data_IF_317013623805
#
_entry.id   IF_317013623805
#
_cell.length_a   1.000
_cell.length_b   1.000
_cell.length_c   1.000
_cell.angle_alpha   90.00
_cell.angle_beta   90.00
_cell.angle_gamma   90.00
#
_symmetry.space_group_name_H-M   'P 1'
#
loop_
_entity.id
_entity.type
_entity.pdbx_description
1 polymer ?
#
# COMPACT_ATOMS: atom_id res chain seq x y z
N UNK A 1 28.93 -2.55 -9.24
CA UNK A 1 28.55 -2.78 -10.59
C UNK A 1 27.79 -1.99 -10.75
N UNK A 2 27.49 -0.86 -12.18
CA UNK A 2 27.61 -0.05 -12.89
C UNK A 2 26.20 -0.62 -14.10
N UNK A 3 25.45 0.23 -13.95
CA UNK A 3 24.57 -0.23 -15.06
C UNK A 3 24.16 1.13 -16.13
N UNK A 4 23.51 0.86 -17.49
CA UNK A 4 22.85 1.61 -18.19
C UNK A 4 20.73 1.39 -18.36
N UNK A 5 20.47 2.50 -17.91
CA UNK A 5 18.81 2.80 -17.68
C UNK A 5 18.56 3.52 -19.37
N UNK A 6 18.24 2.83 -20.24
CA UNK A 6 17.25 3.43 -21.54
C UNK A 6 15.94 3.55 -21.34
N UNK A 7 15.74 5.04 -21.44
CA UNK A 7 13.92 5.54 -20.89
C UNK A 7 13.43 5.41 -22.06
N UNK A 8 12.46 5.24 -22.79
CA UNK A 8 11.73 5.69 -24.45
C UNK A 8 10.40 5.78 -23.78
N UNK A 9 10.26 6.98 -25.08
CA UNK A 9 8.77 7.26 -24.64
C UNK A 9 7.88 6.90 -25.45
N UNK A 10 6.76 6.22 -24.78
CA UNK A 10 5.71 5.58 -25.76
C UNK A 10 4.49 5.88 -25.23
N UNK A 11 3.78 5.72 -26.49
CA UNK A 11 2.42 5.98 -26.38
C UNK A 11 1.67 4.63 -26.21
N UNK A 12 0.45 4.79 -25.82
CA UNK A 12 -0.40 3.35 -24.88
C UNK A 12 0.21 1.93 -25.49
N UNK A 13 -0.89 1.85 -26.41
CA UNK A 13 0.02 0.23 -26.82
C UNK A 13 1.67 -0.07 -27.42
N UNK A 14 2.16 0.86 -27.99
CA UNK A 14 3.24 0.45 -28.11
C UNK A 14 4.53 0.07 -26.72
N UNK A 15 3.49 0.56 -25.86
CA UNK A 15 4.73 0.69 -24.31
C UNK A 15 4.75 -1.45 -23.56
N UNK A 16 4.03 -1.71 -24.19
CA UNK A 16 3.87 -3.27 -23.66
C UNK A 16 4.63 -4.20 -25.07
N UNK A 17 4.95 -3.60 -26.41
CA UNK A 17 5.03 -4.22 -26.99
C UNK A 17 7.00 -3.86 -27.13
N UNK A 18 7.50 -2.70 -26.92
CA UNK A 18 8.98 -2.23 -26.51
C UNK A 18 9.33 -3.09 -25.44
N UNK A 19 8.79 -3.30 -24.53
CA UNK A 19 8.63 -3.56 -23.03
C UNK A 19 9.12 -5.17 -23.22
N UNK A 20 8.29 -5.92 -23.86
CA UNK A 20 8.55 -7.30 -24.21
C UNK A 20 9.92 -7.55 -24.96
N UNK A 21 10.13 -6.85 -25.98
CA UNK A 21 11.13 -6.73 -27.14
C UNK A 21 12.33 -6.45 -26.11
N UNK A 22 12.53 -5.41 -25.59
CA UNK A 22 13.83 -4.77 -24.65
C UNK A 22 13.80 -6.01 -23.85
N UNK A 23 13.25 -6.83 -22.74
CA UNK A 23 13.16 -8.27 -22.09
C UNK A 23 14.06 -9.36 -23.19
N UNK A 24 13.60 -9.46 -24.60
CA UNK A 24 14.23 -10.39 -25.22
C UNK A 24 15.37 -9.97 -25.74
N UNK A 25 15.77 -8.25 -25.83
CA UNK A 25 16.83 -8.03 -26.62
C UNK A 25 18.11 -8.15 -25.27
N UNK A 26 18.07 -8.72 -24.13
CA UNK A 26 18.57 -8.72 -22.97
C UNK A 26 18.45 -7.64 -21.62
N UNK A 27 17.73 -6.95 -21.61
CA UNK A 27 17.45 -6.62 -20.33
C UNK A 27 17.23 -6.92 -18.96
N UNK A 28 17.63 -6.72 -18.24
CA UNK A 28 17.85 -6.93 -16.73
C UNK A 28 17.11 -6.84 -16.66
N UNK A 29 15.73 -5.70 -16.65
CA UNK A 29 14.56 -5.71 -16.13
C UNK A 29 14.04 -4.29 -16.85
N UNK A 30 12.03 -4.22 -17.35
CA UNK A 30 11.82 -3.44 -17.83
C UNK A 30 10.40 -2.95 -17.13
N UNK A 31 10.39 -1.69 -16.74
CA UNK A 31 9.29 -1.23 -16.20
C UNK A 31 8.88 -0.13 -17.58
N UNK A 32 7.50 -0.22 -17.07
CA UNK A 32 6.51 0.87 -17.69
C UNK A 32 5.61 1.91 -17.10
N UNK A 33 6.15 3.26 -16.98
CA UNK A 33 5.32 4.08 -16.16
C UNK A 33 4.90 5.21 -16.80
N UNK A 34 3.68 5.84 -15.89
CA UNK A 34 3.25 7.01 -16.32
C UNK A 34 3.94 8.27 -16.67
N UNK A 35 3.89 8.82 -17.59
CA UNK A 35 4.79 9.58 -17.85
C UNK A 35 4.45 11.31 -17.64
N UNK A 36 3.14 11.30 -17.05
CA UNK A 36 2.32 12.02 -17.08
C UNK A 36 2.83 12.08 -14.86
N UNK A 37 2.77 11.41 -14.58
CA UNK A 37 3.33 11.18 -13.26
C UNK A 37 3.87 12.56 -12.40
N UNK A 38 3.12 13.13 -11.27
CA UNK A 38 3.21 13.91 -10.34
C UNK A 38 2.52 15.68 -11.32
N UNK A 39 2.10 15.02 -12.42
CA UNK A 39 1.28 16.34 -12.94
C UNK A 39 0.16 16.32 -12.87
N UNK A 40 -0.59 17.72 -13.21
CA UNK A 40 -2.14 17.83 -13.22
C UNK A 40 -3.01 16.53 -14.34
N UNK A 41 -2.09 16.03 -14.83
CA UNK A 41 -2.40 15.34 -16.14
C UNK A 41 -2.27 13.95 -15.70
N UNK A 42 -1.95 13.37 -14.77
CA UNK A 42 -1.48 12.14 -14.07
C UNK A 42 -2.92 11.38 -13.91
N UNK A 43 -2.92 9.93 -14.20
CA UNK A 43 -4.27 9.05 -14.14
C UNK A 43 -3.60 8.16 -13.76
N UNK A 44 -4.43 7.81 -12.14
CA UNK A 44 -4.06 6.66 -11.17
C UNK A 44 -5.00 5.48 -12.12
N UNK A 45 -3.82 4.28 -12.15
CA UNK A 45 -4.39 3.23 -12.57
C UNK A 45 -4.53 1.72 -11.84
N UNK A 46 -5.56 1.88 -11.15
CA UNK A 46 -6.47 1.35 -9.94
C UNK A 46 -6.92 0.46 -10.34
N UNK A 47 -6.71 -1.39 -10.34
CA UNK A 47 -7.47 -2.55 -10.94
C UNK A 47 -8.04 -2.98 -9.53
N UNK A 48 -9.14 -3.56 -9.43
CA UNK A 48 -10.19 -4.22 -7.89
C UNK A 48 -9.93 -5.91 -8.65
N UNK A 49 -9.39 -6.54 -7.23
CA UNK A 49 -9.36 -8.27 -8.42
C UNK A 49 -10.87 -8.69 -8.73
N UNK A 50 -10.35 -8.63 -9.85
CA UNK A 50 -12.21 -9.53 -10.77
C UNK A 50 -12.23 -8.44 -11.96
N UNK A 51 -11.54 -7.41 -11.85
CA UNK A 51 -11.84 -6.32 -13.02
C UNK A 51 -10.46 -6.71 -14.26
N UNK A 52 -10.88 -6.47 -15.02
CA UNK A 52 -9.76 -6.55 -16.63
C UNK A 52 -8.91 -5.39 -16.01
N UNK A 53 -7.43 -6.27 -16.17
CA UNK A 53 -6.22 -5.64 -16.08
C UNK A 53 -6.58 -4.16 -16.63
N UNK A 54 -6.13 -2.95 -15.78
CA UNK A 54 -5.76 -1.95 -16.09
C UNK A 54 -4.72 -1.88 -17.44
N UNK A 55 -5.55 -0.92 -18.82
CA UNK A 55 -4.77 -0.80 -19.52
C UNK A 55 -3.47 0.21 -19.35
N UNK A 56 -2.42 0.37 -20.28
CA UNK A 56 -1.27 1.05 -19.96
C UNK A 56 -1.52 2.74 -20.35
N UNK A 57 -1.10 3.41 -19.56
CA UNK A 57 -1.13 4.91 -19.86
C UNK A 57 -1.47 5.77 -21.20
N UNK A 58 -1.88 6.31 -21.55
CA UNK A 58 -1.49 7.37 -22.97
C UNK A 58 -0.72 7.84 -22.77
N UNK A 59 0.23 8.25 -22.33
CA UNK A 59 1.87 8.22 -22.40
C UNK A 59 2.75 7.50 -21.51
N UNK A 60 3.48 6.92 -21.77
CA UNK A 60 4.40 6.33 -21.12
C UNK A 60 5.63 6.15 -21.44
N UNK A 61 6.65 5.92 -20.19
CA UNK A 61 7.84 5.96 -20.25
C UNK A 61 8.32 4.88 -19.81
N UNK A 62 8.70 3.88 -21.04
CA UNK A 62 9.54 2.98 -20.86
C UNK A 62 10.88 2.42 -20.29
N UNK A 63 11.29 2.18 -19.36
CA UNK A 63 12.68 1.80 -18.45
C UNK A 63 13.13 0.52 -18.73
N UNK A 64 14.00 0.52 -19.22
CA UNK A 64 15.06 -1.10 -19.21
C UNK A 64 16.22 -0.66 -18.67
N UNK A 65 16.63 -1.69 -17.73
CA UNK A 65 18.01 -1.48 -17.52
C UNK A 65 18.73 -2.61 -17.89
N UNK A 66 20.38 -2.12 -18.19
CA UNK A 66 21.11 -2.70 -19.11
C UNK A 66 22.87 -3.43 -18.24
N UNK A 67 22.96 -3.77 -18.50
CA UNK A 67 25.23 -4.00 -18.13
C UNK A 67 25.60 -2.35 -19.01
N UNK A 68 26.88 -2.13 -18.15
CA UNK A 68 27.49 -1.00 -18.42
C UNK A 68 28.01 -1.56 -19.98
N UNK A 69 28.15 -2.75 -20.42
CA UNK A 69 29.43 -3.16 -21.44
C UNK A 69 28.25 -3.17 -22.34
N UNK A 70 27.00 -2.97 -22.51
CA UNK A 70 25.66 -2.87 -23.42
C UNK A 70 25.77 -1.75 -24.52
N UNK A 71 26.39 -2.28 -26.09
CA UNK A 71 25.81 -1.07 -26.69
C UNK A 71 24.73 -0.72 -26.89
N UNK A 72 23.93 0.42 -26.71
CA UNK A 72 22.38 0.66 -26.36
C UNK A 72 22.15 0.90 -27.58
N UNK A 73 22.77 1.58 -28.88
CA UNK A 73 22.74 2.12 -30.14
C UNK A 73 22.38 0.60 -31.30
N UNK A 74 23.21 -0.29 -30.80
CA UNK A 74 22.80 -1.69 -31.33
C UNK A 74 21.47 -2.35 -30.82
N UNK A 75 21.23 -2.42 -29.57
CA UNK A 75 19.92 -2.56 -29.00
C UNK A 75 18.56 -1.74 -29.41
N UNK A 76 18.89 -0.18 -29.58
CA UNK A 76 18.03 0.66 -30.24
C UNK A 76 17.65 0.13 -32.12
N UNK A 77 18.89 -0.36 -32.75
CA UNK A 77 19.02 -0.63 -33.99
C UNK A 77 17.61 -2.18 -33.95
N UNK A 78 18.31 -3.14 -33.09
CA UNK A 78 17.30 -4.37 -32.72
C UNK A 78 15.83 -3.82 -32.51
N UNK A 79 15.61 -3.29 -31.75
CA UNK A 79 14.34 -2.50 -31.07
C UNK A 79 13.46 -2.43 -32.26
N UNK A 80 14.11 -1.24 -33.37
CA UNK A 80 13.75 -0.76 -34.21
C UNK A 80 13.30 -1.83 -35.19
N UNK A 81 14.19 -2.96 -35.52
CA UNK A 81 13.75 -4.04 -36.59
C UNK A 81 12.89 -4.72 -35.74
N UNK A 82 12.76 -4.93 -34.90
CA UNK A 82 12.33 -5.98 -34.04
C UNK A 82 10.61 -5.35 -33.94
N UNK A 83 10.17 -4.55 -33.38
CA UNK A 83 8.95 -3.76 -33.37
C UNK A 83 8.31 -2.61 -34.19
N UNK A 84 9.20 -2.22 -35.69
CA UNK A 84 9.11 -1.82 -36.77
C UNK A 84 8.88 -0.19 -36.13
N UNK A 85 8.94 0.09 -35.18
CA UNK A 85 8.83 1.50 -34.39
C UNK A 85 10.34 2.25 -34.83
N UNK A 86 10.00 3.49 -35.05
CA UNK A 86 10.91 4.35 -35.71
C UNK A 86 10.77 6.20 -35.07
N UNK A 87 12.13 6.15 -34.98
CA UNK A 87 11.88 7.49 -34.79
C UNK A 87 11.82 7.99 -32.93
N UNK A 88 11.90 6.41 -32.24
CA UNK A 88 11.57 6.84 -30.82
C UNK A 88 12.55 8.03 -30.13
N UNK A 89 11.88 8.17 -29.22
CA UNK A 89 12.31 9.70 -28.34
C UNK A 89 13.54 8.62 -26.74
N UNK A 90 14.18 8.53 -26.98
CA UNK A 90 15.05 8.36 -25.70
C UNK A 90 15.97 9.13 -24.94
N UNK A 91 16.53 8.70 -23.58
CA UNK A 91 17.64 8.73 -23.19
C UNK A 91 18.40 7.63 -22.45
N UNK A 92 19.99 7.84 -22.25
CA UNK A 92 20.68 6.97 -21.54
C UNK A 92 20.73 7.52 -20.36
N UNK A 93 20.63 7.36 -19.33
CA UNK A 93 21.26 7.40 -18.27
C UNK A 93 22.33 6.07 -17.49
N UNK A 94 23.30 6.94 -16.92
CA UNK A 94 24.68 5.84 -16.43
C UNK A 94 23.95 6.01 -14.78
N UNK A 95 23.83 4.71 -14.79
CA UNK A 95 23.34 4.04 -12.99
C UNK A 95 24.68 3.72 -12.46
N UNK A 96 25.52 4.39 -11.62
CA UNK A 96 26.45 4.34 -10.95
C UNK A 96 26.11 3.30 -9.86
N UNK A 97 26.98 2.68 -9.38
CA UNK A 97 26.88 1.89 -8.19
C UNK A 97 26.01 2.80 -7.01
N UNK A 98 25.26 2.95 -6.56
CA UNK A 98 24.68 4.12 -5.52
C UNK A 98 24.50 2.52 -4.05
N UNK A 99 24.59 2.89 -2.81
CA UNK A 99 24.10 2.19 -2.30
C UNK A 99 22.78 2.47 -2.48
N UNK A 100 22.11 1.68 -2.76
CA UNK A 100 20.67 1.65 -3.35
C UNK A 100 19.72 1.05 -1.72
N UNK A 101 20.10 1.14 -0.83
CA UNK A 101 19.42 1.12 0.46
C UNK A 101 19.54 2.41 1.11
N UNK A 102 20.68 2.92 1.04
CA UNK A 102 21.02 4.60 1.71
C UNK A 102 20.05 5.71 0.91
N UNK A 103 20.17 5.60 -0.26
CA UNK A 103 19.45 6.41 -1.70
C UNK A 103 17.82 5.73 -1.30
N UNK A 104 17.21 4.86 -1.23
CA UNK A 104 16.16 4.74 -1.06
C UNK A 104 15.67 5.03 0.79
N UNK A 105 16.37 4.53 1.88
CA UNK A 105 15.97 5.20 3.25
C UNK A 105 15.92 6.40 3.24
N UNK A 106 17.16 7.45 2.38
CA UNK A 106 16.33 8.87 2.25
C UNK A 106 15.22 9.46 1.62
N UNK A 107 14.72 8.62 1.03
CA UNK A 107 13.88 9.40 0.43
C UNK A 107 11.98 8.82 1.14
N UNK A 108 12.36 8.27 2.84
CA UNK A 108 11.75 8.18 3.77
C UNK A 108 11.61 8.66 5.00
N UNK A 109 10.91 9.86 4.81
CA UNK A 109 10.74 11.06 6.17
C UNK A 109 9.89 10.33 7.25
N UNK A 110 10.06 10.77 8.28
CA UNK A 110 9.47 10.19 9.64
C UNK A 110 7.72 10.77 8.97
N UNK A 111 6.35 10.29 9.34
CA UNK A 111 5.28 10.41 8.32
C UNK A 111 4.42 11.11 9.91
N UNK A 112 4.21 12.14 10.56
CA UNK A 112 3.03 12.53 10.77
C UNK A 112 1.84 12.38 11.23
N UNK A 113 1.09 11.43 12.11
CA UNK A 113 -0.44 11.10 12.10
C UNK A 113 -1.12 12.79 12.78
N UNK A 114 -0.43 12.82 13.72
CA UNK A 114 -1.14 13.66 14.89
C UNK A 114 0.37 14.04 15.46
N UNK A 115 0.49 14.70 16.74
CA UNK A 115 1.19 15.78 17.43
C UNK A 115 1.79 14.37 18.75
N UNK A 116 1.27 13.18 18.93
CA UNK A 116 0.93 12.38 19.67
C UNK A 116 1.46 11.29 19.14
N UNK A 117 1.35 11.09 17.64
CA UNK A 117 1.55 9.90 17.02
C UNK A 117 2.31 9.94 15.52
N UNK A 118 3.36 8.97 15.45
CA UNK A 118 4.37 9.10 14.34
C UNK A 118 4.43 7.80 14.01
N UNK A 119 4.80 7.74 12.79
CA UNK A 119 5.16 6.26 11.73
C UNK A 119 6.88 7.52 11.48
N UNK A 120 7.65 6.32 12.09
CA UNK A 120 9.21 6.61 11.99
C UNK A 120 10.16 5.38 11.35
N UNK A 121 10.58 5.07 9.86
CA UNK A 121 11.46 4.70 9.41
C UNK A 121 12.52 4.13 10.56
N UNK A 122 13.27 2.69 10.50
CA UNK A 122 14.46 2.71 12.02
C UNK A 122 15.29 3.52 12.12
N UNK A 123 15.92 3.97 10.31
CA UNK A 123 16.97 4.26 10.23
C UNK A 123 16.82 6.11 10.91
N UNK A 124 16.18 6.12 11.20
CA UNK A 124 15.52 7.99 11.57
C UNK A 124 15.21 7.65 13.48
N UNK A 125 15.75 8.97 13.60
CA UNK A 125 15.30 9.45 15.13
C UNK A 125 14.16 9.93 15.14
N UNK A 126 13.23 9.86 16.12
CA UNK A 126 11.75 10.24 16.50
C UNK A 126 11.75 11.67 16.65
N UNK A 127 10.95 12.36 15.37
CA UNK A 127 11.07 13.57 15.68
C UNK A 127 10.46 14.61 17.08
N UNK A 128 9.40 13.54 17.96
CA UNK A 128 9.20 13.93 19.29
C UNK A 128 9.39 12.45 19.93
N UNK A 129 10.08 12.10 20.79
CA UNK A 129 10.35 11.37 21.65
C UNK A 129 9.14 11.02 23.04
N UNK A 130 8.49 12.19 23.00
CA UNK A 130 7.49 11.76 23.88
C UNK A 130 5.87 11.65 23.22
N UNK A 131 6.26 11.12 21.35
CA UNK A 131 4.84 10.80 21.18
C UNK A 131 4.65 9.28 21.36
N UNK A 132 3.96 8.54 20.76
CA UNK A 132 3.79 7.11 20.36
C UNK A 132 4.05 7.44 18.90
N UNK A 133 5.62 6.36 18.98
CA UNK A 133 6.44 6.06 17.77
C UNK A 133 6.20 4.83 17.24
N UNK A 134 5.41 4.37 16.02
CA UNK A 134 5.67 3.36 15.53
C UNK A 134 7.12 3.20 14.19
N UNK A 135 7.54 2.30 14.49
CA UNK A 135 8.54 1.90 13.86
C UNK A 135 8.62 1.11 12.83
N UNK A 136 8.56 1.78 11.28
CA UNK A 136 8.19 1.06 10.60
C UNK A 136 8.67 1.54 9.26
N UNK A 137 9.84 0.36 8.45
CA UNK A 137 10.11 0.20 7.44
C UNK A 137 9.56 0.07 5.92
N UNK A 138 9.36 1.06 5.38
CA UNK A 138 8.98 0.58 3.91
C UNK A 138 9.47 -0.42 3.37
N UNK A 139 8.75 -1.92 3.37
CA UNK A 139 9.02 -2.90 2.75
C UNK A 139 8.08 -3.15 1.75
N UNK A 140 8.08 -4.83 1.25
CA UNK A 140 7.51 -5.60 0.72
C UNK A 140 5.81 -5.30 0.79
N UNK A 141 4.90 -5.58 1.84
CA UNK A 141 4.30 -5.65 2.58
C UNK A 141 3.35 -3.93 2.33
N UNK A 142 2.09 -4.08 2.06
CA UNK A 142 1.23 -3.04 1.36
C UNK A 142 1.23 -2.37 2.97
N UNK A 143 0.92 -1.03 3.10
CA UNK A 143 0.73 -0.14 4.69
C UNK A 143 1.99 0.20 5.16
N UNK A 144 2.92 0.97 4.47
CA UNK A 144 3.93 2.06 4.66
C UNK A 144 3.59 3.16 5.52
N UNK A 145 2.57 3.49 6.19
CA UNK A 145 1.72 4.79 6.37
C UNK A 145 1.65 5.66 5.81
N UNK A 146 2.36 6.17 4.49
CA UNK A 146 1.63 7.43 3.55
C UNK A 146 0.62 7.75 3.43
N UNK A 147 0.10 6.16 3.11
CA UNK A 147 -1.20 6.68 1.83
C UNK A 147 -2.35 6.95 3.28
N UNK A 148 -2.96 7.67 2.32
CA UNK A 148 -4.26 8.49 3.26
C UNK A 148 -5.01 7.52 3.78
N UNK A 149 -5.53 6.75 3.47
CA UNK A 149 -6.21 5.36 4.02
C UNK A 149 -6.30 4.68 5.14
N UNK A 150 -4.63 4.48 5.33
CA UNK A 150 -3.43 4.42 6.63
C UNK A 150 -3.69 5.57 7.88
N UNK A 151 -3.67 6.77 7.10
CA UNK A 151 -3.80 7.66 8.00
C UNK A 151 -4.83 7.96 8.83
N UNK A 152 -6.13 8.31 8.17
CA UNK A 152 -7.49 7.89 8.48
C UNK A 152 -7.72 6.85 9.78
N UNK A 153 -7.47 5.48 9.34
CA UNK A 153 -7.39 4.58 10.33
C UNK A 153 -6.84 4.85 11.71
N UNK A 154 -5.06 5.29 11.57
CA UNK A 154 -4.62 5.77 12.28
C UNK A 154 -4.73 6.89 13.01
N UNK A 155 -5.63 7.88 12.87
CA UNK A 155 -6.15 8.42 13.50
C UNK A 155 -7.14 8.38 14.15
N UNK A 156 -8.04 8.07 13.65
CA UNK A 156 -9.37 7.14 14.13
C UNK A 156 -9.16 6.03 15.35
N UNK A 157 -7.89 5.50 15.37
CA UNK A 157 -7.60 4.62 16.27
C UNK A 157 -6.82 5.42 17.63
N UNK A 158 -6.34 5.81 17.29
CA UNK A 158 -5.65 6.56 18.64
C UNK A 158 -6.68 7.90 19.19
N UNK A 159 -7.61 8.60 18.66
CA UNK A 159 -8.87 9.01 19.26
C UNK A 159 -9.96 8.36 19.49
N UNK A 160 -9.80 7.02 19.57
CA UNK A 160 -11.07 6.49 19.75
C UNK A 160 -10.96 4.82 21.19
N UNK A 161 -9.56 4.22 20.89
CA UNK A 161 -8.79 3.34 21.96
C UNK A 161 -8.91 4.07 23.26
N UNK A 162 -9.26 3.40 24.14
CA UNK A 162 -9.61 3.38 25.62
C UNK A 162 -8.94 2.75 26.35
N UNK A 163 -8.03 1.57 26.04
CA UNK A 163 -7.47 0.51 26.42
C UNK A 163 -8.11 -0.80 27.39
N UNK A 164 -7.43 -1.78 26.76
CA UNK A 164 -7.96 -2.85 27.17
C UNK A 164 -8.93 -3.56 26.20
N UNK A 165 -9.21 -2.85 24.80
CA UNK A 165 -10.06 -3.58 24.08
C UNK A 165 -9.62 -4.70 23.55
N UNK A 166 -10.13 -5.37 23.03
CA UNK A 166 -10.00 -6.50 21.66
C UNK A 166 -10.11 -5.79 20.23
N UNK A 167 -9.24 -6.06 19.68
CA UNK A 167 -9.13 -5.50 18.16
C UNK A 167 -8.75 -6.31 17.07
N UNK A 168 -9.29 -6.42 16.11
CA UNK A 168 -9.05 -7.24 14.61
C UNK A 168 -8.97 -6.23 14.03
N UNK A 169 -7.68 -6.46 13.06
CA UNK A 169 -7.07 -5.77 12.03
C UNK A 169 -7.46 -7.21 10.80
N UNK A 170 -8.07 -6.54 9.73
CA UNK A 170 -8.43 -7.36 8.77
C UNK A 170 -8.09 -6.54 7.71
N UNK A 171 -7.15 -7.76 6.90
CA UNK A 171 -6.23 -7.45 6.12
C UNK A 171 -5.03 -6.37 6.26
N UNK A 172 -4.31 -7.17 7.31
CA UNK A 172 -3.04 -6.47 8.25
C UNK A 172 -2.15 -5.48 7.55
N UNK A 173 -1.65 -6.38 6.27
CA UNK A 173 -0.33 -5.99 5.64
C UNK A 173 0.39 -5.94 6.09
N UNK A 174 1.49 -5.10 6.48
CA UNK A 174 2.55 -4.69 7.31
C UNK A 174 2.53 -4.81 9.00
N UNK A 175 1.19 -5.00 9.30
CA UNK A 175 0.45 -4.81 10.57
C UNK A 175 0.51 -3.71 11.12
N UNK A 176 0.78 -2.48 10.48
CA UNK A 176 0.75 -1.25 10.92
C UNK A 176 -0.55 -1.25 11.81
N UNK A 177 -1.36 -0.93 11.69
CA UNK A 177 -2.87 -0.84 12.63
C UNK A 177 -2.92 -1.34 13.37
N UNK A 178 -3.02 -2.96 13.34
CA UNK A 178 -2.90 -3.82 14.52
C UNK A 178 -1.49 -3.51 15.57
N UNK A 179 -0.38 -3.14 15.34
CA UNK A 179 0.66 -2.75 16.02
C UNK A 179 0.35 -1.15 16.74
N UNK A 180 -0.54 -0.28 15.93
CA UNK A 180 -0.83 0.85 16.63
C UNK A 180 -1.94 0.93 17.77
N UNK A 181 -3.18 -0.04 17.45
CA UNK A 181 -3.91 -0.24 18.54
C UNK A 181 -3.40 -1.08 19.84
N UNK A 182 -2.33 -2.20 19.65
CA UNK A 182 -1.66 -2.40 21.09
C UNK A 182 -0.87 -1.63 21.33
N UNK A 183 0.09 -0.61 20.94
CA UNK A 183 0.71 0.32 21.16
C UNK A 183 -0.03 1.37 21.93
N UNK A 184 -1.33 1.34 21.91
CA UNK A 184 -2.28 2.40 22.20
C UNK A 184 -3.35 1.57 23.56
N UNK A 185 -3.21 0.72 23.76
CA UNK A 185 -3.12 0.15 24.88
C UNK A 185 -4.42 -1.11 24.68
N UNK A 186 -4.56 -1.41 23.46
CA UNK A 186 -5.43 -2.42 23.19
C UNK A 186 -4.98 -3.65 23.88
N UNK A 187 -5.49 -4.34 24.69
CA UNK A 187 -5.80 -5.66 25.27
C UNK A 187 -5.51 -7.02 24.29
N UNK A 188 -6.13 -7.81 24.10
CA UNK A 188 -5.71 -8.69 22.89
C UNK A 188 -5.94 -8.00 21.48
N UNK A 189 -5.08 -8.16 20.16
CA UNK A 189 -4.97 -7.71 19.08
C UNK A 189 -4.93 -8.87 18.20
N UNK A 190 -5.55 -8.96 16.95
CA UNK A 190 -5.39 -10.40 16.15
C UNK A 190 -5.43 -9.16 14.48
N UNK A 191 -4.08 -9.78 14.06
CA UNK A 191 -4.04 -9.20 12.55
C UNK A 191 -4.75 -10.41 12.03
N UNK A 192 -5.27 -10.24 10.77
CA UNK A 192 -5.32 -11.29 9.72
C UNK A 192 -4.99 -11.05 8.02
N UNK A 193 -4.52 -11.77 7.72
CA UNK A 193 -4.36 -10.93 5.73
C UNK A 193 -4.06 -12.37 5.44
N UNK A 194 -4.52 -12.68 3.77
CA UNK A 194 -4.27 -13.31 3.05
C UNK A 194 -2.90 -13.94 2.09
N UNK A 195 -2.12 -12.84 2.76
CA UNK A 195 -0.94 -12.89 2.22
C UNK A 195 0.32 -13.90 3.20
N UNK A 196 0.39 -14.80 3.18
CA UNK A 196 1.64 -15.50 3.71
C UNK A 196 3.17 -14.21 4.18
N UNK A 197 2.90 -13.61 2.90
CA UNK A 197 4.41 -12.89 3.30
C UNK A 197 3.52 -11.27 4.02
N UNK A 198 2.95 -11.11 4.25
CA UNK A 198 2.64 -10.03 5.10
C UNK A 198 2.54 -10.58 6.63
N UNK A 199 2.34 -11.48 6.74
CA UNK A 199 2.62 -12.56 7.49
C UNK A 199 3.48 -12.44 8.47
N UNK A 200 4.95 -12.38 7.57
CA UNK A 200 6.12 -12.33 8.15
C UNK A 200 6.73 -11.18 8.74
N UNK A 201 6.24 -9.64 7.56
CA UNK A 201 6.32 -9.08 7.31
C UNK A 201 5.68 -8.44 8.79
N UNK A 202 4.27 -8.29 9.04
CA UNK A 202 3.90 -7.89 10.60
C UNK A 202 4.40 -8.74 11.64
N UNK A 203 4.59 -9.52 11.98
CA UNK A 203 5.65 -9.92 13.48
C UNK A 203 6.69 -9.47 12.84
N UNK A 204 7.86 -9.21 12.45
CA UNK A 204 8.63 -8.93 12.31
C UNK A 204 8.95 -7.18 12.63
N UNK A 205 7.72 -6.50 12.16
CA UNK A 205 7.32 -5.43 12.82
C UNK A 205 6.61 -4.92 13.67
N UNK A 206 6.03 -6.28 14.51
CA UNK A 206 5.50 -6.16 16.02
C UNK A 206 6.86 -6.47 16.90
N UNK A 207 7.48 -7.19 16.85
CA UNK A 207 8.75 -7.51 17.10
C UNK A 207 9.72 -6.23 17.53
N UNK A 208 10.08 -5.14 16.79
CA UNK A 208 10.45 -3.74 16.18
C UNK A 208 9.90 -2.68 17.26
N UNK A 209 8.40 -3.06 17.04
CA UNK A 209 7.62 -2.56 17.91
C UNK A 209 7.54 -3.04 19.37
N UNK A 210 7.69 -3.77 19.39
CA UNK A 210 7.38 -4.60 20.93
C UNK A 210 6.12 -5.07 21.46
N UNK A 211 5.30 -4.89 20.20
CA UNK A 211 3.96 -4.76 20.10
C UNK A 211 3.18 -6.47 20.53
N UNK A 212 3.03 -6.83 21.58
CA UNK A 212 2.26 -8.18 21.35
C UNK A 212 1.18 -8.54 20.78
N UNK A 213 1.23 -8.77 19.04
CA UNK A 213 0.02 -8.89 18.29
C UNK A 213 0.32 -10.32 17.55
N UNK A 214 -1.22 -11.06 17.76
CA UNK A 214 -1.41 -12.51 17.02
C UNK A 214 -1.55 -12.15 15.87
N UNK A 215 -1.28 -12.69 14.57
CA UNK A 215 -0.88 -12.75 13.31
C UNK A 215 -1.64 -13.95 12.85
N UNK A 216 -2.38 -14.17 12.18
CA UNK A 216 -3.02 -15.55 11.55
C UNK A 216 -3.39 -14.80 10.27
N UNK A 217 -3.37 -16.08 8.95
CA UNK A 217 -4.04 -16.92 8.07
C UNK A 217 -5.49 -16.65 7.93
N UNK A 218 -6.73 -16.54 7.38
CA UNK A 218 -8.05 -16.52 7.69
C UNK A 218 -8.66 -17.72 7.68
N UNK A 219 -7.49 -18.93 7.69
CA UNK A 219 -8.49 -20.17 8.10
C UNK A 219 -7.57 -20.63 8.76
N UNK A 220 -6.88 -20.06 9.50
CA UNK A 220 -6.09 -20.38 11.39
C UNK A 220 -6.69 -18.97 11.97
N UNK A 221 -7.75 -18.43 12.19
CA UNK A 221 -8.61 -17.39 12.81
C UNK A 221 -8.97 -18.51 13.72
N UNK A 222 -8.64 -18.04 15.45
CA UNK A 222 -9.19 -18.47 16.54
C UNK A 222 -10.38 -17.77 16.45
N UNK A 223 -11.91 -18.39 17.19
CA UNK A 223 -12.90 -17.58 17.79
C UNK A 223 -12.07 -16.22 18.41
N UNK A 224 -13.09 -15.23 17.81
CA UNK A 224 -12.41 -14.34 18.36
C UNK A 224 -13.17 -12.69 18.09
N UNK A 225 -13.68 -12.27 18.85
CA UNK A 225 -14.76 -11.39 19.49
C UNK A 225 -13.58 -9.75 19.94
N UNK A 226 -14.40 -9.02 18.73
CA UNK A 226 -13.26 -7.70 18.98
C UNK A 226 -14.09 -6.65 19.80
N UNK A 227 -14.25 -5.49 20.58
CA UNK A 227 -14.52 -4.66 20.66
C UNK A 227 -14.53 -3.61 19.53
N UNK A 228 -13.52 -3.38 18.64
CA UNK A 228 -12.97 -2.77 17.93
C UNK A 228 -12.53 -3.63 16.48
N UNK A 229 -13.21 -3.84 15.02
CA UNK A 229 -12.84 -4.14 14.26
C UNK A 229 -12.30 -2.91 13.43
N UNK A 230 -10.97 -3.20 12.14
CA UNK A 230 -10.56 -1.92 11.66
C UNK A 230 -10.43 -2.82 10.21
N UNK A 231 -10.95 -2.55 9.10
CA UNK A 231 -10.03 -3.11 7.65
C UNK A 231 -9.74 -1.85 7.02
N UNK A 232 -8.33 -1.90 6.58
CA UNK A 232 -8.16 -1.27 5.45
C UNK A 232 -7.81 -2.09 3.93
N UNK A 233 -8.45 -2.45 3.29
CA UNK A 233 -8.67 -3.12 1.75
C UNK A 233 -9.75 -2.41 1.32
N UNK A 234 -9.36 -2.96 0.01
CA UNK A 234 -10.68 -2.45 -1.33
C UNK A 234 -11.87 -2.44 -0.72
N UNK A 235 -12.81 -1.80 -1.54
CA UNK A 235 -14.26 -1.37 -1.29
C UNK A 235 -15.36 -3.10 -1.72
N UNK A 236 -14.61 -3.64 -3.02
CA UNK A 236 -15.56 -4.94 -3.24
C UNK A 236 -15.06 -5.97 -2.32
N UNK A 237 -13.56 -6.52 -1.55
CA UNK A 237 -13.72 -7.27 -0.47
C UNK A 237 -14.15 -6.93 0.81
N UNK A 238 -14.44 -5.73 1.10
CA UNK A 238 -15.29 -4.63 2.47
C UNK A 238 -16.70 -5.43 2.35
N UNK A 239 -17.44 -5.19 0.48
CA UNK A 239 -18.99 -5.61 0.40
C UNK A 239 -18.96 -7.20 0.33
N UNK A 240 -18.19 -8.20 0.03
CA UNK A 240 -17.94 -9.17 0.31
C UNK A 240 -17.93 -9.91 1.79
N UNK A 241 -17.08 -9.23 2.73
CA UNK A 241 -16.42 -9.53 4.12
C UNK A 241 -17.42 -8.98 4.99
N UNK A 242 -18.38 -8.14 4.68
CA UNK A 242 -19.38 -7.58 5.47
C UNK A 242 -19.94 -8.14 6.85
N UNK A 243 -20.38 -9.58 6.11
CA UNK A 243 -21.16 -10.57 7.53
C UNK A 243 -20.30 -11.27 8.59
N UNK A 244 -19.28 -11.30 7.90
CA UNK A 244 -17.77 -11.93 8.36
C UNK A 244 -17.31 -11.09 9.50
N UNK A 245 -17.12 -9.79 8.61
CA UNK A 245 -16.71 -8.73 9.72
C UNK A 245 -17.47 -8.43 10.83
N UNK A 246 -18.72 -8.33 10.44
CA UNK A 246 -19.48 -8.11 11.45
C UNK A 246 -19.57 -8.89 12.76
N UNK A 247 -19.61 -10.05 12.38
CA UNK A 247 -19.86 -11.26 13.22
C UNK A 247 -18.68 -11.39 14.23
N UNK A 248 -17.23 -10.92 13.95
CA UNK A 248 -16.67 -10.94 14.59
C UNK A 248 -16.40 -9.54 15.91
N UNK A 249 -16.60 -8.29 15.34
CA UNK A 249 -17.31 -7.33 16.10
C UNK A 249 -18.75 -7.99 17.64
N UNK A 250 -18.37 -7.37 17.99
CA UNK A 250 -19.41 -7.40 20.05
C UNK A 250 -20.36 -6.30 19.39
N UNK A 251 -21.54 -6.74 20.26
CA UNK A 251 -22.94 -5.86 19.80
C UNK A 251 -21.95 -4.22 20.91
N UNK A 252 -22.73 -3.51 20.61
CA UNK A 252 -21.97 -1.93 21.02
C UNK A 252 -20.29 -1.97 20.51
N UNK A 253 -19.86 -2.68 19.58
CA UNK A 253 -18.17 -2.28 19.38
C UNK A 253 -18.11 -2.04 18.21
N UNK A 254 -17.60 -1.35 17.72
CA UNK A 254 -16.66 -0.08 16.37
C UNK A 254 -16.35 -0.43 15.46
N UNK A 255 -16.83 -0.06 14.26
CA UNK A 255 -16.10 -0.59 12.93
C UNK A 255 -14.94 0.70 12.69
N UNK A 256 -14.20 0.39 12.02
CA UNK A 256 -13.60 1.62 11.04
C UNK A 256 -12.63 0.88 9.67
N UNK A 257 -13.80 1.19 8.59
CA UNK A 257 -13.53 0.84 7.41
C UNK A 257 -12.79 1.70 6.45
N UNK A 258 -11.52 1.43 5.89
CA UNK A 258 -10.77 2.31 4.66
C UNK A 258 -10.60 1.71 3.96
N UNK A 259 -9.54 2.36 2.80
CA UNK A 259 -9.39 2.11 1.35
C UNK A 259 -10.44 1.82 0.43
N UNK A 260 -11.71 2.76 0.28
CA UNK A 260 -12.69 3.33 -0.14
C UNK A 260 -12.43 4.52 -0.80
N UNK A 261 -12.50 4.90 -2.36
CA UNK A 261 -12.81 5.72 -2.24
C UNK A 261 -14.29 6.50 -2.19
N UNK A 262 -13.96 7.83 -2.48
CA UNK A 262 -15.27 8.92 -2.22
C UNK A 262 -16.07 8.21 -2.30
N UNK A 263 -16.49 8.11 -4.00
CA UNK A 263 -17.70 7.67 -4.51
C UNK A 263 -18.33 5.89 -4.52
N UNK A 264 -17.59 5.42 -3.75
CA UNK A 264 -17.72 4.25 -3.39
C UNK A 264 -18.38 4.39 -1.52
N UNK A 265 -18.54 5.17 -1.31
CA UNK A 265 -18.67 5.40 0.43
C UNK A 265 -20.23 5.56 0.32
N UNK A 266 -21.09 5.18 -0.07
CA UNK A 266 -22.11 5.00 0.14
C UNK A 266 -23.04 3.80 -0.20
N UNK A 267 -22.23 3.00 -1.26
CA UNK A 267 -22.99 1.47 -1.66
C UNK A 267 -21.82 1.03 -0.12
N UNK A 268 -20.69 0.93 0.68
CA UNK A 268 -20.43 0.00 1.37
C UNK A 268 -20.91 0.64 2.67
N UNK A 269 -21.32 2.04 3.20
CA UNK A 269 -21.94 2.14 4.22
C UNK A 269 -23.39 1.53 3.72
N UNK A 270 -24.16 2.08 3.03
CA UNK A 270 -25.62 1.15 3.10
C UNK A 270 -25.62 -0.17 2.93
N UNK A 271 -24.45 -0.95 3.20
CA UNK A 271 -23.87 -2.54 3.13
C UNK A 271 -24.14 -2.76 4.33
N UNK A 272 -23.11 -2.10 4.98
CA UNK A 272 -22.64 -2.29 6.76
C UNK A 272 -24.11 -1.64 7.47
N UNK A 273 -24.88 -1.01 7.38
CA UNK A 273 -25.78 -0.24 7.91
C UNK A 273 -27.17 -1.91 8.29
N UNK A 274 -26.80 -2.81 7.55
CA UNK A 274 -27.29 -4.23 7.99
C UNK A 274 -27.15 -4.37 9.44
N UNK A 275 -25.89 -4.50 9.99
CA UNK A 275 -25.51 -4.34 11.44
C UNK A 275 -25.33 -3.62 12.24
N UNK A 276 -24.98 -2.49 11.68
CA UNK A 276 -24.01 -0.86 12.25
C UNK A 276 -25.03 0.05 12.22
N UNK A 277 -24.95 1.31 13.03
CA UNK A 277 -25.37 2.15 12.94
C UNK A 277 -24.08 3.25 13.04
N UNK A 278 -23.89 3.40 11.09
CA UNK A 278 -22.85 3.97 10.44
C UNK A 278 -22.58 5.69 10.82
N UNK A 279 -21.84 6.35 11.05
CA UNK A 279 -21.70 7.75 11.03
C UNK A 279 -20.72 8.74 9.54
N UNK A 280 -21.14 9.26 9.30
CA UNK A 280 -20.56 10.48 8.67
C UNK A 280 -19.19 9.72 8.21
N UNK A 281 -19.18 9.72 6.84
CA UNK A 281 -17.89 9.55 6.76
C UNK A 281 -16.62 10.43 6.69
N UNK A 282 -15.18 10.34 7.15
CA UNK A 282 -14.49 10.89 7.28
C UNK A 282 -13.55 10.88 5.70
N UNK A 283 -13.42 12.35 5.25
CA UNK A 283 -12.15 12.21 4.01
C UNK A 283 -10.94 12.59 4.30
N UNK A 284 -10.16 12.16 3.46
CA UNK A 284 -8.78 13.07 3.31
C UNK A 284 -8.16 12.46 1.75
N UNK A 285 -8.38 13.98 1.08
CA UNK A 285 -8.10 13.53 -0.21
C UNK A 285 -9.06 12.88 -1.32
N UNK A 286 -9.10 11.77 -1.93
CA UNK A 286 -10.34 11.30 -2.37
C UNK A 286 -10.72 9.69 -2.27
N UNK A 287 -9.87 10.07 -0.54
CA UNK A 287 -10.17 8.35 0.46
C UNK A 287 -11.08 9.25 1.48
N UNK A 288 -12.17 7.65 2.01
CA UNK A 288 -12.53 7.87 2.93
C UNK A 288 -12.53 6.83 4.25
N UNK A 289 -12.48 7.26 4.98
CA UNK A 289 -12.98 6.08 6.26
C UNK A 289 -14.52 6.15 6.36
N UNK A 290 -15.01 5.27 6.40
CA UNK A 290 -16.30 4.67 7.52
C UNK A 290 -16.30 3.82 8.64
N UNK A 291 -17.05 4.76 9.35
CA UNK A 291 -17.12 3.75 11.03
C UNK A 291 -18.54 3.92 11.22
N UNK A 292 -18.57 3.00 12.71
CA UNK A 292 -20.23 2.60 12.99
C UNK A 292 -20.31 1.82 14.02
N UNK A 293 -21.20 1.96 14.97
CA UNK A 293 -21.34 1.35 15.98
C UNK A 293 -22.58 0.11 16.02
N UNK A 294 -21.84 -1.40 16.55
CA UNK A 294 -23.00 -2.60 16.09
C UNK A 294 -23.74 -2.29 17.06
N UNK A 295 -25.25 -2.84 16.24
CA UNK A 295 -26.22 -2.69 17.09
C UNK A 295 -26.44 -4.24 18.15
#
# INVERSE_FOLDING_TARGET
MAWQSLKISAGGEAAGTLGDALMELGALSVSIEDADAQTAAEQPIFGEPGEAPPGVWQHNVVSALFDTDTDIAVVMQALQQATGLHGLSHVIERIEEQDWVRATQSQFDPIRIRDDLWIVPSWHEAPNADALNIVLDPGLAFGTGSHPTTHLCLAWLADHMHGGEAVLDYGCGSGILAIAAKRLGAGAVLGVDIDPQAMLASRQNAENNQAEVRFELPDAVPPFIANVVVANILARPLLVLAPMLASHCQQGGRIALSGILREQAEEVSACYSAWFDMAAPIALENWVLLTGTKR
#
